data_IF_813980924061
#
_entry.id   IF_813980924061
#
_cell.length_a   1.000
_cell.length_b   1.000
_cell.length_c   1.000
_cell.angle_alpha   90.00
_cell.angle_beta   90.00
_cell.angle_gamma   90.00
#
_symmetry.space_group_name_H-M   'P 1'
#
loop_
_entity.id
_entity.type
_entity.pdbx_description
1 polymer ?
#
# COMPACT_ATOMS: atom_id res chain seq x y z
N UNK A 1 3.18 29.97 -16.07
CA UNK A 1 1.96 30.36 -15.52
C UNK A 1 1.39 29.68 -14.15
N UNK A 2 0.73 30.66 -13.35
CA UNK A 2 0.49 29.97 -12.04
C UNK A 2 -0.74 29.26 -12.38
N UNK A 3 -1.74 27.87 -11.62
CA UNK A 3 -2.87 27.28 -11.95
C UNK A 3 -4.13 28.39 -11.41
N UNK A 4 -4.58 28.45 -11.30
CA UNK A 4 -5.87 28.87 -11.00
C UNK A 4 -6.64 28.19 -9.75
N UNK A 5 -6.01 27.27 -9.15
CA UNK A 5 -6.90 26.21 -8.70
C UNK A 5 -6.29 26.26 -7.03
N UNK A 6 -6.43 26.21 -6.12
CA UNK A 6 -6.59 26.20 -4.54
C UNK A 6 -5.68 25.62 -4.04
N UNK A 7 -5.74 24.26 -4.78
CA UNK A 7 -4.84 23.04 -4.74
C UNK A 7 -3.70 23.06 -5.65
N UNK A 8 -2.21 22.70 -5.19
CA UNK A 8 -1.32 22.47 -6.12
C UNK A 8 0.08 22.87 -5.42
N UNK A 9 1.64 22.52 -6.09
CA UNK A 9 2.99 22.57 -5.79
C UNK A 9 3.62 23.42 -6.59
N UNK A 10 4.17 24.01 -5.20
CA UNK A 10 5.11 25.24 -5.27
C UNK A 10 6.19 25.13 -6.07
N UNK A 11 6.65 25.31 -7.69
CA UNK A 11 7.58 24.80 -8.64
C UNK A 11 8.43 25.97 -8.55
N UNK A 12 9.41 25.77 -9.83
CA UNK A 12 10.28 26.80 -10.04
C UNK A 12 10.32 26.85 -11.87
N UNK A 13 10.04 28.00 -12.25
CA UNK A 13 9.80 27.90 -14.02
C UNK A 13 11.63 27.52 -14.13
N UNK A 14 12.23 27.01 -14.91
CA UNK A 14 13.47 26.56 -15.62
C UNK A 14 13.96 27.71 -16.41
N UNK A 15 13.23 28.55 -17.03
CA UNK A 15 14.32 29.45 -17.78
C UNK A 15 14.35 30.75 -16.78
N UNK A 16 13.35 31.56 -16.14
CA UNK A 16 13.29 32.47 -15.66
C UNK A 16 13.18 32.45 -13.73
N UNK A 17 13.32 31.29 -13.44
CA UNK A 17 13.26 30.97 -12.11
C UNK A 17 12.71 31.61 -11.45
N UNK A 18 12.02 32.18 -11.87
CA UNK A 18 10.38 32.25 -10.77
C UNK A 18 9.79 30.94 -10.47
N UNK A 19 8.88 31.61 -8.81
CA UNK A 19 8.36 30.51 -8.54
C UNK A 19 6.79 30.50 -9.23
N UNK A 20 6.50 29.69 -9.49
CA UNK A 20 4.92 28.76 -9.90
C UNK A 20 4.50 28.14 -8.65
N UNK A 21 3.25 28.10 -9.10
CA UNK A 21 2.10 27.56 -8.44
C UNK A 21 1.36 26.74 -9.83
N UNK A 22 1.70 25.23 -9.51
CA UNK A 22 0.96 24.59 -10.31
C UNK A 22 0.19 23.04 -9.65
N UNK A 23 -1.14 23.08 -10.51
CA UNK A 23 -1.88 22.28 -10.26
C UNK A 23 -1.88 21.10 -11.45
N UNK A 24 -1.12 20.09 -10.57
CA UNK A 24 -0.81 18.88 -11.78
C UNK A 24 -2.53 17.28 -11.58
N UNK A 25 -2.86 17.84 -10.94
CA UNK A 25 -4.30 17.10 -10.30
C UNK A 25 -5.82 17.53 -10.81
N UNK A 26 -6.38 18.84 -10.19
CA UNK A 26 -7.63 19.09 -10.16
C UNK A 26 -7.75 20.12 -11.19
N UNK A 27 -7.40 21.11 -11.61
CA UNK A 27 -7.12 21.69 -12.54
C UNK A 27 -7.12 21.11 -13.69
N UNK A 28 -6.36 19.91 -14.69
CA UNK A 28 -6.25 19.49 -15.48
C UNK A 28 -7.36 18.40 -15.23
N UNK A 29 -8.06 18.02 -14.80
CA UNK A 29 -9.09 17.22 -14.48
C UNK A 29 -10.31 17.89 -15.11
N UNK A 30 -10.78 19.08 -14.41
CA UNK A 30 -11.41 20.51 -14.27
C UNK A 30 -11.72 20.70 -15.91
N UNK A 31 -10.61 20.93 -16.33
CA UNK A 31 -10.32 21.20 -18.41
C UNK A 31 -10.25 19.99 -18.80
N UNK A 32 -10.49 18.67 -18.79
CA UNK A 32 -10.96 17.96 -19.02
C UNK A 32 -9.55 16.86 -20.16
N UNK A 33 -8.50 17.47 -19.79
CA UNK A 33 -7.55 17.33 -20.34
C UNK A 33 -6.71 15.58 -20.04
N UNK A 34 -7.10 15.70 -18.68
CA UNK A 34 -6.43 14.05 -18.06
C UNK A 34 -8.00 13.28 -17.60
N UNK A 35 -7.80 12.12 -17.63
CA UNK A 35 -9.26 11.34 -16.82
C UNK A 35 -9.04 10.68 -15.59
N UNK A 36 -7.84 10.76 -15.58
CA UNK A 36 -7.54 10.63 -13.65
C UNK A 36 -6.17 10.82 -13.19
N UNK A 37 -6.07 11.19 -12.02
CA UNK A 37 -4.78 11.97 -11.41
C UNK A 37 -3.72 11.02 -11.13
N UNK A 38 -3.23 9.85 -11.75
CA UNK A 38 -2.26 9.20 -11.94
C UNK A 38 -0.96 9.72 -12.33
N UNK A 39 0.17 9.08 -11.63
CA UNK A 39 1.18 10.02 -12.17
C UNK A 39 2.62 9.37 -12.25
N UNK A 40 3.20 9.40 -13.30
CA UNK A 40 4.31 8.61 -13.93
C UNK A 40 5.25 9.89 -13.72
N UNK A 41 6.12 9.28 -12.70
CA UNK A 41 7.67 9.97 -12.77
C UNK A 41 8.93 9.13 -13.47
N UNK A 42 9.51 9.51 -14.28
CA UNK A 42 10.49 9.00 -15.03
C UNK A 42 11.98 9.89 -14.49
N UNK A 43 12.83 9.24 -15.02
CA UNK A 43 14.18 9.77 -14.97
C UNK A 43 15.54 8.79 -14.33
N UNK A 44 16.62 8.76 -14.92
CA UNK A 44 17.96 8.09 -14.11
C UNK A 44 18.12 8.22 -12.81
N UNK A 45 18.82 7.29 -12.73
CA UNK A 45 19.36 7.29 -11.15
C UNK A 45 19.99 8.71 -11.18
N UNK A 46 19.86 9.30 -10.16
CA UNK A 46 20.32 11.09 -9.54
C UNK A 46 19.58 12.32 -10.20
N UNK A 47 18.56 11.75 -11.08
CA UNK A 47 18.39 12.91 -11.98
C UNK A 47 16.81 13.46 -11.02
N UNK A 48 17.02 13.41 -9.59
CA UNK A 48 16.26 14.80 -8.82
C UNK A 48 14.71 14.28 -8.60
N UNK A 49 14.59 12.40 -9.13
CA UNK A 49 12.93 11.89 -8.90
C UNK A 49 12.36 11.68 -7.58
N UNK A 50 13.72 11.61 -6.45
CA UNK A 50 13.10 10.81 -5.58
C UNK A 50 12.95 12.34 -4.35
N UNK A 51 13.90 13.25 -5.20
CA UNK A 51 13.53 14.89 -4.84
C UNK A 51 12.76 15.27 -5.33
N UNK A 52 11.79 15.19 -6.12
CA UNK A 52 11.15 15.80 -6.66
C UNK A 52 9.06 15.36 -5.97
N UNK A 53 9.59 13.96 -5.33
CA UNK A 53 8.51 13.16 -5.71
C UNK A 53 8.11 13.83 -4.12
N UNK A 54 8.97 13.90 -3.10
CA UNK A 54 9.55 14.15 -1.65
C UNK A 54 8.44 15.33 -1.62
N UNK A 55 9.26 16.63 -2.22
CA UNK A 55 8.35 17.81 -2.43
C UNK A 55 6.86 18.04 -2.97
N UNK A 56 6.38 17.48 -4.04
CA UNK A 56 5.38 17.09 -4.22
C UNK A 56 4.19 16.23 -2.89
N UNK A 57 4.66 15.32 -2.84
CA UNK A 57 4.32 14.64 -1.20
C UNK A 57 4.17 15.17 0.09
N UNK A 58 4.78 16.06 0.10
CA UNK A 58 4.92 17.20 1.58
C UNK A 58 4.09 18.29 1.22
N UNK A 59 3.82 18.61 -0.24
CA UNK A 59 2.76 19.74 -0.55
C UNK A 59 1.52 19.02 -0.28
N UNK A 60 1.27 17.61 -0.82
CA UNK A 60 -0.34 16.97 -0.93
C UNK A 60 -0.21 16.90 0.48
N UNK A 61 0.64 16.32 1.42
CA UNK A 61 0.19 16.63 2.86
C UNK A 61 0.05 17.60 3.78
N UNK A 62 0.66 18.68 3.37
CA UNK A 62 0.67 20.15 3.78
C UNK A 62 -1.11 20.92 3.51
N UNK A 63 -1.81 19.91 2.40
CA UNK A 63 -2.89 20.27 1.85
C UNK A 63 -4.11 18.95 2.21
N UNK A 64 -3.61 18.23 2.94
CA UNK A 64 -4.60 17.58 4.04
C UNK A 64 -4.82 16.07 2.76
N UNK A 65 -3.77 15.67 1.93
CA UNK A 65 -4.17 14.68 1.44
C UNK A 65 -3.55 13.33 2.22
N UNK A 66 -3.94 12.61 2.55
CA UNK A 66 -3.58 11.46 3.26
C UNK A 66 -2.77 10.26 1.87
N UNK A 67 -1.40 10.46 2.58
CA UNK A 67 -0.17 9.67 1.78
C UNK A 67 0.37 8.34 2.22
N UNK A 68 -0.11 7.24 1.48
CA UNK A 68 0.50 6.33 1.75
C UNK A 68 1.65 6.16 0.88
N UNK A 69 2.74 5.60 1.59
CA UNK A 69 3.98 5.61 0.19
C UNK A 69 5.07 4.37 0.61
N UNK A 70 5.16 3.58 -0.53
CA UNK A 70 6.00 2.44 0.08
C UNK A 70 7.50 2.88 -0.35
N UNK A 71 8.49 2.72 0.26
CA UNK A 71 9.62 3.48 -0.07
C UNK A 71 10.81 2.25 0.38
N UNK A 72 11.26 1.53 -0.84
CA UNK A 72 12.20 1.27 -0.79
C UNK A 72 14.07 1.35 -0.70
N UNK A 73 13.99 2.54 -0.55
CA UNK A 73 15.55 3.08 -0.81
C UNK A 73 15.46 4.39 0.40
N UNK A 74 14.71 4.23 1.61
CA UNK A 74 14.41 5.12 2.68
C UNK A 74 14.83 6.55 2.25
N UNK A 75 14.33 6.96 1.13
CA UNK A 75 14.36 8.05 -0.10
C UNK A 75 13.27 9.32 1.00
N UNK A 76 12.09 8.82 1.08
CA UNK A 76 11.10 9.20 2.43
C UNK A 76 10.85 9.72 3.84
N UNK A 77 11.82 8.69 4.12
CA UNK A 77 12.17 8.44 5.78
C UNK A 77 12.40 9.95 6.37
N UNK A 78 13.02 10.96 5.98
CA UNK A 78 13.47 12.18 6.57
C UNK A 78 12.30 13.04 6.37
N UNK A 79 11.47 12.84 5.63
CA UNK A 79 10.00 14.07 5.32
C UNK A 79 9.14 13.00 6.22
N UNK A 80 8.91 12.31 6.69
CA UNK A 80 8.17 11.10 7.61
C UNK A 80 8.46 11.70 9.44
N UNK A 81 9.59 11.08 9.15
CA UNK A 81 10.12 11.73 10.84
C UNK A 81 9.98 13.63 10.81
N UNK A 82 10.32 14.06 9.72
CA UNK A 82 10.22 15.95 10.26
C UNK A 82 8.56 15.91 10.51
N UNK A 83 7.59 15.12 9.93
CA UNK A 83 6.04 15.13 10.15
C UNK A 83 5.80 14.68 11.49
N UNK A 84 6.33 13.48 11.76
CA UNK A 84 6.20 13.22 13.18
C UNK A 84 6.61 13.99 14.29
N UNK A 85 8.03 14.79 14.14
CA UNK A 85 8.26 15.70 15.04
C UNK A 85 7.24 17.03 15.34
N UNK A 86 6.88 17.31 14.31
CA UNK A 86 6.23 18.62 13.94
C UNK A 86 4.69 18.10 14.43
N UNK A 87 4.25 17.34 14.19
CA UNK A 87 2.92 16.97 14.83
C UNK A 87 3.15 16.06 16.22
N UNK A 88 4.29 16.13 16.68
CA UNK A 88 4.38 15.54 17.93
C UNK A 88 3.94 13.92 17.82
N UNK A 89 4.19 13.35 17.16
CA UNK A 89 3.91 11.48 16.83
C UNK A 89 2.23 11.69 16.74
N UNK A 90 1.21 12.85 16.24
CA UNK A 90 0.12 12.48 15.84
C UNK A 90 0.02 11.66 14.78
N UNK A 91 1.15 12.29 13.66
CA UNK A 91 1.44 11.60 12.01
C UNK A 91 2.78 11.33 12.15
N UNK A 92 2.85 10.89 10.83
CA UNK A 92 4.19 10.69 10.16
C UNK A 92 4.68 9.72 10.57
N UNK A 93 4.11 8.01 10.23
CA UNK A 93 4.42 7.35 10.68
C UNK A 93 5.39 6.04 9.62
N UNK A 94 6.49 5.71 9.64
CA UNK A 94 7.33 5.21 9.40
C UNK A 94 6.99 4.16 9.56
N UNK A 95 6.61 2.26 8.68
CA UNK A 95 7.17 1.18 9.26
C UNK A 95 7.96 0.83 8.59
N UNK A 96 9.31 0.02 9.19
CA UNK A 96 10.03 -0.04 8.54
C UNK A 96 10.96 -1.61 9.27
N UNK A 97 11.45 -2.15 8.55
CA UNK A 97 11.88 -3.72 8.97
C UNK A 97 13.28 -3.41 10.35
N UNK A 98 13.52 -3.93 11.28
CA UNK A 98 14.74 -3.80 11.87
C UNK A 98 14.78 -5.34 12.65
N UNK A 99 16.07 -5.70 12.77
CA UNK A 99 16.36 -7.04 13.56
C UNK A 99 15.07 -7.17 14.85
N UNK A 100 15.09 -6.43 15.56
CA UNK A 100 14.83 -6.57 16.75
C UNK A 100 13.10 -6.22 16.36
N UNK A 101 12.61 -5.82 15.69
CA UNK A 101 11.28 -5.55 15.21
C UNK A 101 10.99 -6.16 13.75
N UNK A 102 11.00 -6.70 13.18
CA UNK A 102 10.69 -7.32 11.61
C UNK A 102 9.18 -6.84 11.57
N UNK A 103 8.90 -6.45 10.54
CA UNK A 103 7.15 -6.44 9.96
C UNK A 103 6.94 -7.28 10.16
N UNK A 104 5.54 -7.58 10.62
CA UNK A 104 5.11 -8.95 11.15
C UNK A 104 3.61 -8.38 10.51
N UNK A 105 2.51 -8.76 9.39
CA UNK A 105 1.41 -9.09 9.19
C UNK A 105 1.05 -9.88 8.89
N UNK A 106 -0.40 -10.05 9.66
CA UNK A 106 -0.88 -11.16 9.89
C UNK A 106 -2.16 -11.00 9.25
N UNK A 107 -2.68 -11.78 7.86
CA UNK A 107 -3.25 -11.83 6.80
C UNK A 107 -4.81 -11.83 7.16
N UNK A 108 -4.92 -13.29 8.09
CA UNK A 108 -5.99 -13.46 9.05
C UNK A 108 -6.42 -13.44 9.90
N UNK A 109 -6.15 -12.25 9.82
CA UNK A 109 -6.32 -11.43 11.74
C UNK A 109 -7.40 -9.99 11.45
N UNK A 110 -8.48 -10.42 11.99
CA UNK A 110 -9.68 -8.73 11.87
C UNK A 110 -9.96 -8.80 13.12
N UNK A 111 -10.08 -7.61 13.72
CA UNK A 111 -10.84 -7.67 15.08
C UNK A 111 -12.35 -7.86 15.42
N UNK A 112 -12.99 -7.90 14.02
CA UNK A 112 -14.57 -8.33 14.23
C UNK A 112 -15.00 -9.87 13.50
N UNK A 113 -13.38 -10.70 13.01
CA UNK A 113 -13.92 -11.64 12.18
C UNK A 113 -14.68 -11.39 11.15
N UNK A 114 -14.81 -10.48 10.29
CA UNK A 114 -15.28 -10.46 9.34
C UNK A 114 -14.24 -10.02 8.25
N UNK A 115 -15.05 -10.90 7.11
CA UNK A 115 -13.40 -11.20 5.82
C UNK A 115 -14.85 -11.61 4.75
N UNK A 116 -14.74 -9.94 4.14
CA UNK A 116 -15.49 -10.19 2.31
C UNK A 116 -15.19 -10.95 1.68
N UNK A 117 -15.69 -10.31 0.36
CA UNK A 117 -15.04 -10.96 -0.67
C UNK A 117 -13.59 -10.21 -1.05
N UNK A 118 -13.38 -9.56 -1.30
CA UNK A 118 -12.45 -8.92 -1.15
C UNK A 118 -11.11 -9.01 -0.08
N UNK A 119 -11.46 -9.24 1.03
CA UNK A 119 -10.42 -9.78 1.85
C UNK A 119 -10.10 -11.18 1.70
N UNK A 120 -11.12 -12.53 1.21
CA UNK A 120 -11.05 -13.47 0.99
C UNK A 120 -10.15 -13.85 -0.15
N UNK A 121 -10.15 -12.99 -0.83
CA UNK A 121 -9.37 -13.20 -2.45
C UNK A 121 -8.01 -12.73 -2.39
N UNK A 122 -7.85 -11.47 -1.17
CA UNK A 122 -6.44 -11.27 -1.29
C UNK A 122 -5.45 -12.08 -0.22
N UNK A 123 -6.00 -12.84 0.49
CA UNK A 123 -5.72 -13.62 1.15
C UNK A 123 -5.28 -14.80 0.25
N UNK A 124 -6.56 -15.52 -0.48
CA UNK A 124 -5.58 -16.12 -1.64
C UNK A 124 -4.96 -15.72 -2.80
N UNK A 125 -4.50 -14.52 -3.12
CA UNK A 125 -3.63 -14.28 -4.13
C UNK A 125 -2.23 -13.83 -3.43
N UNK A 126 -2.50 -13.62 -1.57
CA UNK A 126 -0.92 -13.57 -1.18
C UNK A 126 -0.57 -14.82 -0.86
N UNK A 127 -1.30 -16.08 -0.54
CA UNK A 127 -1.01 -17.18 -0.08
C UNK A 127 -0.51 -17.94 -1.75
N UNK A 128 -0.92 -17.26 -3.27
CA UNK A 128 -0.94 -18.44 -4.24
C UNK A 128 0.89 -17.42 -4.50
N UNK A 129 0.98 -16.13 -4.70
CA UNK A 129 2.22 -15.31 -4.35
C UNK A 129 3.36 -15.92 -3.62
N UNK A 130 3.10 -16.38 -2.43
CA UNK A 130 4.29 -17.10 -1.31
C UNK A 130 4.51 -18.53 -1.68
N UNK A 131 3.37 -19.01 -2.35
CA UNK A 131 3.29 -20.44 -2.69
C UNK A 131 4.26 -20.42 -4.61
N UNK A 132 3.76 -19.87 -5.00
CA UNK A 132 4.91 -20.12 -6.21
C UNK A 132 5.88 -18.78 -6.93
N UNK A 133 6.90 -19.33 -7.43
CA UNK A 133 7.87 -18.31 -7.84
C UNK A 133 6.79 -17.93 -9.39
N UNK A 134 8.10 -16.82 -9.55
CA UNK A 134 7.38 -15.82 -10.45
C UNK A 134 7.07 -16.66 -12.46
N UNK A 135 7.64 -17.70 -12.09
CA UNK A 135 7.72 -18.33 -13.46
C UNK A 135 7.03 -19.95 -13.34
N UNK A 136 6.16 -20.35 -12.62
CA UNK A 136 5.24 -21.07 -12.49
C UNK A 136 3.93 -20.46 -12.85
N UNK A 137 3.03 -21.53 -13.52
CA UNK A 137 1.83 -21.13 -13.87
C UNK A 137 0.74 -21.67 -12.42
N UNK A 138 0.48 -21.03 -12.04
CA UNK A 138 -1.16 -21.01 -11.35
C UNK A 138 -2.40 -21.50 -12.27
N UNK A 139 -2.36 -23.12 -12.19
CA UNK A 139 -3.89 -23.67 -12.51
C UNK A 139 -5.51 -22.99 -11.88
N UNK A 140 -6.47 -22.84 -12.82
CA UNK A 140 -7.79 -22.54 -12.47
C UNK A 140 -7.76 -23.49 -11.29
N UNK A 141 -7.69 -25.24 -11.03
CA UNK A 141 -7.98 -25.97 -10.20
C UNK A 141 -7.08 -25.55 -8.99
N UNK A 142 -6.05 -25.37 -9.10
CA UNK A 142 -4.97 -25.07 -7.88
C UNK A 142 -5.55 -23.58 -7.65
N UNK A 143 -5.85 -22.64 -7.95
CA UNK A 143 -6.56 -21.20 -7.04
C UNK A 143 -7.90 -21.57 -6.70
N UNK A 144 -8.68 -22.31 -7.25
CA UNK A 144 -10.08 -22.76 -6.50
C UNK A 144 -10.09 -23.67 -5.41
N UNK A 145 -9.23 -24.63 -5.25
CA UNK A 145 -9.06 -25.40 -4.21
C UNK A 145 -8.74 -24.84 -3.17
N UNK A 146 -7.68 -23.87 -3.26
CA UNK A 146 -6.99 -22.94 -2.22
C UNK A 146 -8.36 -21.99 -1.77
N UNK A 147 -8.83 -21.14 -3.10
CA UNK A 147 -9.74 -20.52 -2.69
C UNK A 147 -10.91 -21.13 -1.37
N UNK A 148 -11.56 -22.34 -1.90
CA UNK A 148 -12.23 -23.24 -1.06
C UNK A 148 -11.47 -23.86 0.54
N UNK A 149 -10.41 -23.56 0.45
CA UNK A 149 -9.82 -24.10 1.77
C UNK A 149 -9.54 -22.80 2.83
N UNK A 150 -9.10 -21.67 2.09
CA UNK A 150 -9.13 -20.48 2.69
C UNK A 150 -10.72 -20.19 3.26
N UNK A 151 -11.92 -20.17 2.19
CA UNK A 151 -13.12 -20.06 2.61
C UNK A 151 -13.56 -20.95 4.00
N UNK A 152 -13.57 -22.33 3.68
CA UNK A 152 -12.86 -23.42 5.22
C UNK A 152 -12.83 -23.08 6.53
N UNK A 153 -11.74 -22.68 6.18
CA UNK A 153 -10.94 -22.34 7.56
C UNK A 153 -11.55 -20.77 8.28
N UNK A 154 -12.02 -19.54 6.81
CA UNK A 154 -12.14 -18.84 7.78
C UNK A 154 -13.66 -18.66 8.45
N UNK A 155 -14.38 -19.23 7.41
CA UNK A 155 -16.08 -20.11 8.43
C UNK A 155 -15.60 -20.87 10.03
N UNK A 156 -14.26 -21.66 10.22
CA UNK A 156 -13.57 -22.34 11.34
C UNK A 156 -13.68 -21.34 12.24
N UNK A 157 -12.66 -20.06 11.71
CA UNK A 157 -12.08 -19.39 12.90
C UNK A 157 -13.08 -18.28 13.53
N UNK A 158 -14.77 -17.67 12.68
CA UNK A 158 -15.45 -17.42 12.69
C UNK A 158 -16.56 -17.92 13.65
N UNK A 159 -16.56 -19.26 14.10
CA UNK A 159 -17.32 -20.18 14.71
C UNK A 159 -16.83 -20.75 16.25
N UNK A 160 -15.40 -21.00 15.89
CA UNK A 160 -14.56 -21.17 16.91
C UNK A 160 -13.53 -20.02 17.21
N UNK A 161 -13.84 -19.06 18.14
CA UNK A 161 -12.97 -18.05 18.67
C UNK A 161 -11.39 -18.55 19.02
N UNK A 162 -11.84 -19.80 19.65
CA UNK A 162 -10.33 -19.84 20.44
C UNK A 162 -9.42 -20.10 19.88
N UNK A 163 -9.73 -20.51 18.07
CA UNK A 163 -8.66 -20.85 17.20
C UNK A 163 -8.41 -19.23 17.19
N UNK A 164 -6.74 -19.01 17.48
CA UNK A 164 -5.57 -17.60 16.90
C UNK A 164 -5.81 -17.89 15.28
N UNK A 165 -6.14 -16.89 14.58
CA UNK A 165 -5.71 -16.99 13.35
C UNK A 165 -4.76 -16.42 12.79
N UNK A 166 -3.96 -17.42 12.39
CA UNK A 166 -2.56 -17.05 11.83
C UNK A 166 -2.29 -18.48 10.52
N UNK A 167 -1.23 -18.41 10.11
CA UNK A 167 -0.42 -18.95 8.96
C UNK A 167 -0.61 -20.41 9.56
N UNK A 168 0.02 -20.65 10.59
CA UNK A 168 0.23 -21.74 11.77
C UNK A 168 -1.06 -22.53 11.77
N UNK A 169 -2.01 -22.01 12.38
CA UNK A 169 -3.56 -22.67 12.67
C UNK A 169 -4.01 -22.76 11.29
N UNK A 170 -4.03 -21.74 9.81
CA UNK A 170 -4.26 -22.66 9.09
C UNK A 170 -3.51 -23.35 8.36
N UNK A 171 -2.29 -24.10 8.23
CA UNK A 171 -1.60 -24.96 8.23
C UNK A 171 -1.78 -26.02 8.38
N UNK A 172 -2.22 -25.85 9.85
CA UNK A 172 -2.54 -27.29 11.06
C UNK A 172 -3.85 -27.82 10.49
N UNK A 173 -4.93 -26.41 10.11
CA UNK A 173 -6.61 -26.89 9.82
C UNK A 173 -5.78 -27.77 8.04
N UNK A 174 -5.29 -27.10 7.48
CA UNK A 174 -5.35 -27.62 6.27
C UNK A 174 -4.53 -29.38 5.79
N UNK A 175 -3.50 -29.71 7.28
CA UNK A 175 -3.14 -30.88 7.17
C UNK A 175 -4.12 -31.84 7.47
N UNK A 176 -4.71 -31.31 9.25
CA UNK A 176 -5.26 -32.15 10.38
C UNK A 176 -6.81 -32.12 9.64
N UNK A 177 -7.44 -31.19 8.96
CA UNK A 177 -9.32 -31.52 8.92
C UNK A 177 -9.49 -31.19 7.45
N UNK A 178 -8.75 -30.67 6.46
CA UNK A 178 -9.05 -30.19 5.50
C UNK A 178 -8.84 -31.28 4.59
N UNK A 179 -7.52 -31.48 4.81
CA UNK A 179 -6.97 -33.21 3.71
C UNK A 179 -7.33 -34.20 4.03
N UNK A 180 -8.39 -34.30 4.86
CA UNK A 180 -9.27 -36.04 5.20
C UNK A 180 -9.97 -36.34 4.46
N UNK A 181 -9.30 -37.01 3.20
CA UNK A 181 -9.73 -38.16 2.32
C UNK A 181 -9.02 -39.07 2.10
#
# INVERSE_FOLDING_TARGET
KDSLSPFGIKMADRLSGKPIHLDISDLPMKKGIITNRNKFILGPSGSGKSFFTNHMVRQYYEQGAHVLLVDTGNSYQGLCELIHRKTKGEDGVYFTYTDEHPISFNPFFTDDYFFDVEKRESICTLLLTLWKSADEHITKTEAGELGSAVNAYIELIRTDHTIVPCFNTFYEYLRDVYRED
#
